data_IF_945902865281
#
_entry.id   IF_945902865281
#
_cell.length_a   1.000
_cell.length_b   1.000
_cell.length_c   1.000
_cell.angle_alpha   90.00
_cell.angle_beta   90.00
_cell.angle_gamma   90.00
#
_symmetry.space_group_name_H-M   'P 1'
#
loop_
_entity.id
_entity.type
_entity.pdbx_description
1 polymer ?
#
# COMPACT_ATOMS: atom_id res chain seq x y z
N UNK A 1 11.09 16.08 22.61
CA UNK A 1 10.44 15.51 21.67
C UNK A 1 9.56 14.27 22.47
N UNK A 2 8.60 14.55 22.54
CA UNK A 2 7.38 13.61 23.01
C UNK A 2 7.86 12.10 22.27
N UNK A 3 8.10 11.34 22.99
CA UNK A 3 9.11 9.58 22.82
C UNK A 3 7.44 8.76 22.74
N UNK A 4 6.61 9.19 22.05
CA UNK A 4 5.56 8.58 22.12
C UNK A 4 5.60 7.21 20.88
N UNK A 5 4.94 6.19 21.99
CA UNK A 5 5.34 5.10 20.68
C UNK A 5 3.78 5.24 19.71
N UNK A 6 4.74 5.12 18.39
CA UNK A 6 3.15 5.25 17.54
C UNK A 6 2.93 3.58 16.91
N UNK A 7 1.67 3.75 16.80
CA UNK A 7 1.23 3.02 16.46
C UNK A 7 0.46 2.92 14.98
N UNK A 8 0.40 1.92 13.93
CA UNK A 8 0.53 1.73 12.39
C UNK A 8 -0.23 0.02 12.02
N UNK A 9 -1.03 0.41 10.91
CA UNK A 9 -1.99 -0.65 10.22
C UNK A 9 -1.43 -0.47 9.01
N UNK A 10 -0.63 -2.24 8.67
CA UNK A 10 0.11 -2.14 7.56
C UNK A 10 -0.80 -3.48 6.71
N UNK A 11 -1.28 -2.96 5.10
CA UNK A 11 -2.36 -4.03 4.55
C UNK A 11 -1.49 -4.71 4.00
N UNK A 12 -1.55 -5.60 3.39
CA UNK A 12 -0.49 -6.33 2.71
C UNK A 12 0.66 -6.68 3.01
N UNK A 13 0.93 -6.49 4.83
CA UNK A 13 1.69 -6.88 5.91
C UNK A 13 2.64 -8.16 5.07
N UNK A 14 2.43 -9.04 4.26
CA UNK A 14 2.79 -10.58 4.30
C UNK A 14 3.44 -10.47 2.52
N UNK A 15 3.14 -9.24 2.05
CA UNK A 15 3.81 -8.95 0.47
C UNK A 15 5.19 -8.33 0.66
N UNK A 16 6.04 -7.89 -0.44
CA UNK A 16 7.05 -7.64 -0.49
C UNK A 16 7.59 -5.88 -0.10
N UNK A 17 6.51 -5.16 -0.41
CA UNK A 17 6.26 -3.41 0.10
C UNK A 17 5.88 -3.72 1.02
N UNK A 18 4.57 -4.21 1.96
CA UNK A 18 3.99 -4.39 3.02
C UNK A 18 5.15 -5.12 4.21
N UNK A 19 5.48 -6.06 3.83
CA UNK A 19 6.68 -6.28 4.60
C UNK A 19 7.49 -5.51 4.89
N UNK A 20 8.01 -4.83 3.93
CA UNK A 20 9.58 -4.10 4.08
C UNK A 20 8.57 -2.61 5.00
N UNK A 21 7.52 -2.15 4.86
CA UNK A 21 7.48 -1.19 5.76
C UNK A 21 7.22 -1.54 7.12
N UNK A 22 6.46 -2.50 7.17
CA UNK A 22 5.90 -3.29 8.66
C UNK A 22 7.78 -3.15 9.68
N UNK A 23 8.70 -4.03 8.60
CA UNK A 23 9.86 -3.95 9.30
C UNK A 23 10.62 -2.59 9.80
N UNK A 24 10.70 -1.71 8.65
CA UNK A 24 11.11 -0.43 8.49
C UNK A 24 10.19 0.61 9.89
N UNK A 25 9.15 0.05 9.81
CA UNK A 25 8.18 0.76 11.02
C UNK A 25 8.54 0.00 12.57
N UNK A 26 8.67 -1.19 12.64
CA UNK A 26 8.95 -2.18 13.64
C UNK A 26 10.69 -1.73 14.17
N UNK A 27 11.87 -1.27 12.95
CA UNK A 27 12.54 -0.97 13.44
C UNK A 27 13.07 0.29 13.91
N UNK A 28 12.09 1.55 13.98
CA UNK A 28 11.95 2.69 14.60
C UNK A 28 10.91 2.29 15.70
N UNK A 29 10.76 1.30 16.32
CA UNK A 29 10.28 1.37 18.09
C UNK A 29 8.73 1.18 17.70
N UNK A 30 7.99 1.09 16.58
CA UNK A 30 6.78 1.58 16.77
C UNK A 30 6.12 0.47 16.13
N UNK A 31 4.64 0.42 17.06
CA UNK A 31 3.63 -0.92 16.87
C UNK A 31 3.03 -1.19 15.74
N UNK A 32 3.07 -2.46 14.94
CA UNK A 32 2.59 -2.55 13.80
C UNK A 32 1.48 -3.82 14.00
N UNK A 33 0.10 -3.22 13.83
CA UNK A 33 -0.88 -4.45 13.26
C UNK A 33 -0.32 -4.92 11.25
N UNK A 34 0.08 -5.97 11.31
CA UNK A 34 0.45 -6.54 10.07
C UNK A 34 -0.99 -7.50 9.60
N UNK A 35 -1.50 -6.80 8.37
CA UNK A 35 -2.64 -7.28 8.00
C UNK A 35 -2.58 -8.18 6.64
N UNK A 36 -3.00 -8.92 6.45
CA UNK A 36 -2.76 -9.79 5.09
C UNK A 36 -3.63 -11.07 4.89
N UNK A 37 -4.49 -11.79 3.61
CA UNK A 37 -5.37 -12.84 3.88
C UNK A 37 -4.43 -14.10 4.22
N UNK A 38 -3.14 -14.16 3.51
CA UNK A 38 -2.30 -15.66 3.86
C UNK A 38 -1.52 -15.80 5.32
N UNK A 39 -2.67 -16.11 6.24
CA UNK A 39 -1.82 -16.69 7.40
C UNK A 39 -0.47 -17.18 7.11
N UNK A 40 0.13 -18.13 6.47
CA UNK A 40 1.35 -18.79 6.65
C UNK A 40 2.41 -17.81 6.33
N UNK A 41 2.15 -16.69 5.51
CA UNK A 41 3.06 -15.09 5.10
C UNK A 41 3.11 -14.65 6.63
N UNK A 42 1.79 -14.46 7.00
CA UNK A 42 1.90 -13.66 8.44
C UNK A 42 2.82 -14.32 9.18
N UNK A 43 2.83 -15.40 9.81
CA UNK A 43 3.44 -16.06 10.41
C UNK A 43 5.34 -16.44 10.05
N UNK A 44 5.76 -16.08 8.80
CA UNK A 44 7.36 -15.81 8.54
C UNK A 44 7.48 -14.27 8.64
N UNK A 45 6.53 -13.35 8.89
CA UNK A 45 6.84 -12.01 9.20
C UNK A 45 6.65 -11.90 10.33
N UNK A 46 5.93 -12.84 11.18
CA UNK A 46 6.22 -12.55 12.84
C UNK A 46 8.12 -12.85 13.00
N UNK A 47 8.04 -14.28 12.66
CA UNK A 47 9.23 -14.52 12.93
C UNK A 47 10.70 -13.90 12.51
N UNK A 48 10.48 -13.28 11.13
CA UNK A 48 11.52 -12.52 10.49
C UNK A 48 11.29 -10.99 11.46
N UNK A 49 10.45 -10.89 11.89
CA UNK A 49 10.73 -9.11 13.31
C UNK A 49 10.55 -9.65 14.17
N UNK A 50 10.90 -10.89 14.85
CA UNK A 50 10.62 -10.94 16.06
C UNK A 50 12.17 -10.19 17.28
N UNK A 51 12.94 -10.07 16.91
CA UNK A 51 14.00 -9.38 17.17
C UNK A 51 14.10 -8.08 17.16
N UNK A 52 13.45 -7.43 16.16
CA UNK A 52 13.08 -5.60 16.25
C UNK A 52 12.14 -5.07 17.37
N UNK A 53 12.71 -3.95 17.77
CA UNK A 53 12.38 -3.04 18.93
C UNK A 53 11.05 -2.77 18.70
N UNK A 54 10.11 -2.75 17.72
CA UNK A 54 8.79 -2.58 17.78
C UNK A 54 7.99 -3.67 18.30
N UNK A 55 6.43 -3.49 18.35
CA UNK A 55 6.03 -4.57 18.50
C UNK A 55 5.30 -4.88 17.59
N UNK A 56 5.08 -5.94 16.81
CA UNK A 56 4.21 -6.72 15.61
C UNK A 56 3.25 -7.63 16.29
N UNK A 57 1.83 -7.14 16.25
CA UNK A 57 0.59 -8.65 15.85
C UNK A 57 0.58 -8.09 14.83
N UNK A 58 -0.20 -9.85 14.61
CA UNK A 58 -0.97 -9.89 12.77
C UNK A 58 -2.16 -10.24 12.82
N UNK A 59 -3.43 -9.90 11.45
CA UNK A 59 -4.33 -9.83 11.77
C UNK A 59 -4.43 -11.06 10.02
N UNK A 60 -5.56 -12.07 9.94
CA UNK A 60 -5.73 -12.56 8.75
C UNK A 60 -6.95 -12.17 8.68
N UNK A 61 -6.87 -11.23 7.30
CA UNK A 61 -8.61 -10.36 6.86
C UNK A 61 -8.32 -10.43 5.56
N UNK A 62 -9.38 -10.32 4.73
CA UNK A 62 -10.10 -9.77 3.80
C UNK A 62 -10.98 -8.79 3.29
N UNK A 63 -9.96 -7.80 3.41
CA UNK A 63 -9.92 -6.64 3.50
C UNK A 63 -11.37 -5.52 1.71
N UNK A 64 -11.63 -6.86 1.32
CA UNK A 64 -12.54 -6.53 0.40
C UNK A 64 -13.94 -6.56 0.89
N UNK A 65 -14.04 -6.81 2.04
CA UNK A 65 -15.22 -7.19 3.30
C UNK A 65 -15.38 -5.86 4.11
N UNK A 66 -16.54 -5.46 4.39
CA UNK A 66 -16.54 -4.32 5.17
C UNK A 66 -16.35 -4.64 6.81
N UNK A 67 -17.14 -5.88 7.23
CA UNK A 67 -16.68 -6.38 8.26
C UNK A 67 -15.60 -6.64 8.49
N UNK A 68 -14.40 -7.43 8.04
CA UNK A 68 -13.46 -7.68 8.07
C UNK A 68 -12.61 -6.36 8.17
N UNK A 69 -12.79 -5.22 7.61
CA UNK A 69 -12.08 -3.84 7.41
C UNK A 69 -12.47 -3.06 8.80
N UNK A 70 -13.32 -3.53 9.36
CA UNK A 70 -13.65 -2.85 10.36
C UNK A 70 -13.15 -3.58 11.84
N UNK A 71 -13.32 -5.03 11.67
CA UNK A 71 -12.62 -6.11 13.00
C UNK A 71 -10.78 -5.52 12.87
N UNK A 72 -10.57 -5.37 11.70
CA UNK A 72 -9.09 -4.94 12.06
C UNK A 72 -8.86 -3.65 12.74
N UNK A 73 -9.37 -2.54 12.60
CA UNK A 73 -9.14 -1.43 13.51
C UNK A 73 -9.53 -1.57 14.42
N UNK A 74 -10.88 -2.19 14.98
CA UNK A 74 -11.37 -2.42 16.23
C UNK A 74 -9.97 -3.28 16.65
N UNK A 75 -9.70 -4.45 16.60
CA UNK A 75 -8.51 -5.27 16.96
C UNK A 75 -7.21 -4.55 16.91
N UNK A 76 -6.77 -3.16 16.32
CA UNK A 76 -5.43 -2.14 16.25
C UNK A 76 -5.96 -1.71 17.95
N UNK A 77 -6.88 -1.01 18.07
CA UNK A 77 -7.47 -0.34 19.19
C UNK A 77 -7.36 -1.16 20.40
N UNK A 78 -7.87 -2.33 20.25
CA UNK A 78 -8.01 -3.27 21.80
C UNK A 78 -6.65 -3.75 22.36
N UNK A 79 -5.65 -4.19 20.51
CA UNK A 79 -4.41 -4.54 20.96
C UNK A 79 -3.34 -3.41 21.44
N UNK A 80 -3.50 -2.07 21.18
CA UNK A 80 -2.36 -1.26 21.31
C UNK A 80 -3.24 0.17 21.86
N UNK A 81 -3.98 0.55 22.27
CA UNK A 81 -4.45 1.29 22.89
C UNK A 81 -4.48 2.39 21.76
N UNK A 82 -4.46 2.56 20.51
CA UNK A 82 -4.36 3.75 19.76
C UNK A 82 -3.71 3.43 18.35
N UNK A 83 -4.74 4.37 17.23
CA UNK A 83 -4.14 4.23 16.01
C UNK A 83 -3.35 5.56 15.91
N UNK A 84 -2.47 5.91 15.03
CA UNK A 84 -1.56 7.26 14.08
C UNK A 84 -1.51 6.96 12.54
N UNK A 85 -2.01 5.61 12.08
CA UNK A 85 -1.97 5.74 10.54
C UNK A 85 -2.06 4.52 10.08
N UNK A 86 -1.97 4.71 8.59
CA UNK A 86 -2.29 3.00 7.59
C UNK A 86 -1.63 3.22 6.97
N UNK A 87 -0.94 2.39 6.13
CA UNK A 87 -0.49 1.72 5.38
C UNK A 87 -0.74 0.98 4.76
N UNK A 88 -2.01 1.60 3.75
CA UNK A 88 -2.98 0.48 2.71
C UNK A 88 -1.91 0.30 1.07
N UNK A 89 -1.36 -1.04 1.39
CA UNK A 89 -0.37 -1.93 0.65
C UNK A 89 -1.14 -2.95 -0.01
N UNK A 90 -2.24 -3.40 0.57
CA UNK A 90 -3.30 -4.21 -0.07
C UNK A 90 -3.37 -3.91 -1.33
N UNK A 91 -3.09 -4.80 -2.56
CA UNK A 91 -3.53 -4.61 -3.74
C UNK A 91 -2.54 -5.51 -5.11
N UNK A 92 -2.79 -5.03 -6.05
CA UNK A 92 -2.06 -5.88 -7.09
C UNK A 92 -2.57 -6.20 -8.47
N UNK A 93 -2.39 -7.00 -8.88
CA UNK A 93 -2.98 -7.40 -9.96
C UNK A 93 -3.92 -8.50 -9.78
N UNK A 94 -4.71 -9.44 -9.81
CA UNK A 94 -5.83 -10.54 -9.94
C UNK A 94 -5.11 -11.30 -11.14
N UNK A 95 -5.03 -12.73 -10.58
CA UNK A 95 -4.96 -13.44 -11.69
C UNK A 95 -4.06 -12.73 -12.63
N UNK A 96 -2.70 -12.67 -12.16
CA UNK A 96 -1.02 -12.90 -12.51
C UNK A 96 -0.97 -13.91 -14.02
N UNK A 97 -1.15 -13.77 -15.17
CA UNK A 97 -0.54 -14.51 -16.16
C UNK A 97 0.27 -13.70 -16.74
N UNK A 98 1.48 -14.31 -17.20
CA UNK A 98 2.75 -13.73 -18.56
C UNK A 98 1.54 -13.00 -19.61
N UNK A 99 0.87 -13.42 -19.89
CA UNK A 99 -0.48 -12.53 -21.08
C UNK A 99 -1.15 -11.77 -20.47
N UNK A 100 -1.61 -11.59 -19.17
CA UNK A 100 -2.64 -10.92 -19.01
C UNK A 100 -2.83 -9.20 -19.26
N UNK A 101 -1.68 -9.09 -19.31
CA UNK A 101 -1.47 -7.48 -20.12
C UNK A 101 -1.33 -6.86 -21.31
N UNK A 102 -2.00 -8.43 -22.53
CA UNK A 102 -2.10 -8.03 -24.17
C UNK A 102 -3.30 -8.48 -24.15
N UNK A 103 -4.42 -8.69 -23.23
CA UNK A 103 -5.87 -9.30 -23.69
C UNK A 103 -6.44 -8.24 -24.11
N UNK A 104 -7.03 -8.99 -25.63
CA UNK A 104 -8.02 -7.91 -26.37
C UNK A 104 -9.37 -7.78 -24.72
N UNK A 105 -9.74 -6.26 -25.45
CA UNK A 105 -10.96 -5.94 -24.38
C UNK A 105 -12.08 -6.41 -24.41
N UNK A 106 -12.38 -7.21 -26.04
CA UNK A 106 -13.75 -8.03 -25.59
C UNK A 106 -13.39 -9.42 -25.09
N UNK A 107 -12.47 -9.60 -24.44
CA UNK A 107 -11.49 -10.89 -23.73
C UNK A 107 -11.99 -10.97 -22.19
N UNK A 108 -11.95 -9.26 -22.08
CA UNK A 108 -11.90 -8.87 -20.47
C UNK A 108 -13.11 -9.20 -19.73
N UNK A 109 -13.20 -10.19 -18.93
CA UNK A 109 -14.79 -10.36 -18.03
C UNK A 109 -14.83 -9.42 -17.09
N UNK A 110 -16.35 -8.66 -16.77
CA UNK A 110 -16.68 -7.84 -15.44
C UNK A 110 -16.31 -8.66 -14.73
N UNK A 111 -16.10 -9.35 -13.90
CA UNK A 111 -15.83 -9.85 -12.76
C UNK A 111 -14.60 -10.01 -12.48
N UNK A 112 -13.91 -10.15 -13.46
CA UNK A 112 -12.31 -9.71 -13.43
C UNK A 112 -11.98 -8.08 -12.45
N UNK A 113 -12.34 -7.47 -13.65
CA UNK A 113 -12.53 -6.20 -13.19
C UNK A 113 -12.87 -5.62 -11.93
N UNK A 114 -14.38 -6.06 -11.83
CA UNK A 114 -14.50 -5.52 -10.22
C UNK A 114 -13.90 -6.67 -9.21
N UNK A 115 -13.44 -7.52 -9.33
CA UNK A 115 -12.12 -8.14 -8.31
C UNK A 115 -11.10 -7.17 -8.28
N UNK A 116 -10.57 -6.78 -9.23
CA UNK A 116 -9.17 -6.18 -9.59
C UNK A 116 -9.64 -4.70 -8.73
N UNK A 117 -11.07 -4.03 -8.86
CA UNK A 117 -11.22 -2.68 -7.93
C UNK A 117 -11.48 -3.27 -6.74
N UNK A 118 -12.55 -3.84 -5.98
CA UNK A 118 -12.47 -4.55 -4.93
C UNK A 118 -10.84 -4.70 -4.38
N UNK A 119 -9.78 -5.39 -4.78
CA UNK A 119 -8.69 -5.62 -4.31
C UNK A 119 -7.88 -4.09 -3.63
N UNK A 120 -7.85 -3.27 -4.82
CA UNK A 120 -7.02 -2.13 -5.01
C UNK A 120 -8.02 -1.05 -4.29
N UNK A 121 -8.78 -0.46 -4.57
CA UNK A 121 -10.10 0.51 -4.45
C UNK A 121 -10.65 0.09 -3.14
N UNK A 122 -11.87 -0.70 -3.14
CA UNK A 122 -12.62 -0.85 -2.07
C UNK A 122 -11.56 -1.40 -0.56
N UNK A 123 -10.58 -1.31 -0.70
CA UNK A 123 -10.03 -2.08 0.56
C UNK A 123 -9.18 -0.49 1.29
N UNK A 124 -8.71 0.36 -0.19
CA UNK A 124 -8.54 1.34 0.45
C UNK A 124 -8.94 2.42 1.19
N UNK A 125 -10.55 2.47 0.70
CA UNK A 125 -11.64 2.99 0.95
C UNK A 125 -12.30 2.52 2.69
N UNK A 126 -12.07 1.43 2.81
CA UNK A 126 -13.19 0.31 4.27
C UNK A 126 -12.11 0.98 4.80
N UNK A 127 -10.81 0.63 5.19
CA UNK A 127 -9.39 1.15 6.04
C UNK A 127 -9.82 2.38 6.37
N UNK A 128 -9.66 3.51 5.18
CA UNK A 128 -10.03 4.70 5.38
C UNK A 128 -11.31 5.31 6.50
N UNK A 129 -12.68 4.44 6.04
CA UNK A 129 -13.60 4.52 6.51
C UNK A 129 -13.69 4.38 7.94
N UNK A 130 -13.25 2.99 8.30
CA UNK A 130 -13.54 2.61 9.19
C UNK A 130 -12.84 3.57 10.56
N UNK A 131 -11.42 3.99 10.04
CA UNK A 131 -10.42 4.67 10.80
C UNK A 131 -10.57 6.11 11.27
N UNK A 132 -11.31 6.76 10.41
CA UNK A 132 -11.77 8.28 9.98
C UNK A 132 -12.15 8.63 11.58
N UNK A 133 -13.14 8.16 12.38
CA UNK A 133 -13.83 8.22 13.52
C UNK A 133 -12.91 8.21 14.81
N UNK A 134 -11.73 7.23 14.38
CA UNK A 134 -10.81 7.51 15.69
C UNK A 134 -9.99 8.61 15.52
N UNK A 135 -9.55 8.87 14.34
CA UNK A 135 -8.67 10.22 13.92
C UNK A 135 -8.83 11.00 14.16
N UNK A 136 -10.48 11.49 13.70
CA UNK A 136 -11.20 12.97 14.11
C UNK A 136 -11.31 12.69 15.84
N UNK A 137 -11.38 12.05 16.54
CA UNK A 137 -11.63 12.09 18.15
C UNK A 137 -10.19 12.57 18.42
N UNK A 138 -9.65 11.92 17.77
CA UNK A 138 -8.03 12.42 18.71
C UNK A 138 -6.85 14.05 17.57
N UNK A 139 -8.01 14.09 16.57
CA UNK A 139 -7.25 15.55 15.80
C UNK A 139 -6.13 14.60 15.11
N UNK A 140 -6.26 13.46 15.12
CA UNK A 140 -4.37 13.20 14.01
C UNK A 140 -4.70 11.99 13.43
N UNK A 141 -4.34 12.16 12.26
CA UNK A 141 -4.15 10.73 11.37
C UNK A 141 -3.61 10.67 10.39
N UNK A 142 -2.98 9.76 10.04
CA UNK A 142 -1.95 9.46 8.51
C UNK A 142 -2.55 8.44 7.58
N UNK A 143 -2.72 8.17 6.31
CA UNK A 143 -3.36 7.46 5.57
C UNK A 143 -2.12 7.45 4.13
N UNK A 144 -1.40 6.55 4.00
CA UNK A 144 -0.63 6.44 3.20
C UNK A 144 -1.11 4.97 2.23
N UNK A 145 -1.64 5.62 1.09
CA UNK A 145 -2.13 4.78 -0.43
C UNK A 145 -1.04 4.20 -1.46
N UNK A 146 -0.93 3.30 -1.72
CA UNK A 146 -0.43 2.90 -2.63
C UNK A 146 -0.86 2.57 -3.94
N UNK A 147 -0.60 3.71 -5.04
CA UNK A 147 -1.36 3.47 -6.55
C UNK A 147 0.15 2.79 -6.83
N UNK A 148 0.09 3.39 -8.17
CA UNK A 148 1.61 3.04 -8.91
C UNK A 148 1.83 4.08 -10.33
N UNK A 149 2.62 3.78 -10.65
CA UNK A 149 2.67 4.60 -12.63
C UNK A 149 1.92 4.40 -13.32
N UNK A 150 1.40 3.03 -13.49
CA UNK A 150 -0.02 2.22 -13.82
C UNK A 150 -0.82 3.57 -13.85
N UNK A 151 -1.12 4.50 -12.75
CA UNK A 151 -2.34 4.69 -12.78
C UNK A 151 -2.29 6.47 -13.59
N UNK A 152 -0.87 6.25 -14.13
CA UNK A 152 -0.64 7.28 -15.32
C UNK A 152 -0.51 7.00 -16.55
N UNK A 153 -1.53 7.56 -17.54
CA UNK A 153 -1.25 6.76 -19.05
C UNK A 153 0.54 6.64 -19.47
N UNK A 154 0.87 6.18 -19.88
CA UNK A 154 2.03 5.75 -20.31
C UNK A 154 1.99 5.41 -21.18
N UNK A 155 2.73 6.01 -22.54
CA UNK A 155 3.08 5.98 -23.31
C UNK A 155 3.64 4.72 -24.26
N UNK A 156 4.46 3.98 -22.97
CA UNK A 156 5.19 2.62 -23.44
C UNK A 156 5.11 1.59 -22.84
N UNK A 157 4.17 1.31 -22.58
CA UNK A 157 3.55 -0.15 -21.97
C UNK A 157 1.91 0.04 -22.46
N UNK A 158 1.50 -1.61 -22.90
CA UNK A 158 0.35 -1.83 -22.83
C UNK A 158 -0.14 -1.85 -21.45
N UNK A 159 -1.38 -1.68 -20.70
CA UNK A 159 -1.27 -0.95 -19.37
C UNK A 159 -2.31 -2.32 -19.53
N UNK A 160 -2.45 -3.30 -17.97
CA UNK A 160 -4.26 -3.44 -17.63
C UNK A 160 -5.47 -3.29 -17.46
N UNK A 161 -6.37 -3.21 -18.44
CA UNK A 161 -7.27 -2.85 -18.80
C UNK A 161 -8.04 -2.43 -17.09
N UNK A 162 -8.32 -3.66 -16.37
CA UNK A 162 -8.88 -3.52 -14.81
C UNK A 162 -7.68 -2.28 -13.79
N UNK A 163 -6.62 -3.15 -13.87
CA UNK A 163 -5.13 -2.55 -12.90
C UNK A 163 -5.48 -1.18 -13.13
N UNK A 164 -4.52 -0.48 -14.25
CA UNK A 164 -4.74 0.53 -14.97
C UNK A 164 -5.81 1.69 -14.18
N UNK A 165 -6.92 1.57 -14.52
CA UNK A 165 -7.81 2.34 -14.05
C UNK A 165 -8.19 2.20 -12.40
N UNK A 166 -7.96 1.09 -11.82
CA UNK A 166 -8.29 0.98 -10.21
C UNK A 166 -6.75 1.91 -9.50
N UNK A 167 -5.44 1.97 -10.21
CA UNK A 167 -4.97 2.65 -9.34
C UNK A 167 -4.61 3.94 -9.58
N UNK A 168 -5.50 4.43 -10.83
CA UNK A 168 -5.98 5.92 -11.20
C UNK A 168 -6.85 6.12 -10.19
N UNK A 169 -7.87 5.42 -9.66
CA UNK A 169 -8.89 5.48 -8.75
C UNK A 169 -8.32 5.37 -6.82
N UNK A 170 -7.78 4.90 -7.52
CA UNK A 170 -6.54 4.95 -5.37
C UNK A 170 -5.94 6.50 -5.61
N UNK A 171 -5.06 7.04 -6.82
CA UNK A 171 -5.41 8.57 -7.08
C UNK A 171 -5.87 9.47 -6.33
N UNK A 172 -7.30 9.35 -7.59
CA UNK A 172 -8.31 10.44 -7.46
C UNK A 172 -9.08 10.45 -5.58
N UNK A 173 -9.20 8.75 -5.48
CA UNK A 173 -9.42 8.37 -3.87
C UNK A 173 -8.22 9.22 -2.52
N UNK A 174 -7.07 9.54 -2.80
CA UNK A 174 -6.37 9.91 -2.29
C UNK A 174 -6.69 11.61 -1.79
N UNK A 175 -6.82 12.15 -3.09
CA UNK A 175 -7.00 13.38 -3.37
C UNK A 175 -8.25 13.83 -2.55
N UNK A 176 -9.60 13.27 -2.90
CA UNK A 176 -11.22 13.79 -2.70
C UNK A 176 -10.67 13.35 -1.19
N UNK A 177 -9.84 11.90 -0.28
CA UNK A 177 -10.25 12.14 1.24
C UNK A 177 -9.29 13.18 1.62
N UNK A 178 -8.28 13.38 1.02
CA UNK A 178 -6.76 14.63 1.58
C UNK A 178 -7.93 15.74 1.91
N UNK A 179 -8.88 16.11 1.12
CA UNK A 179 -9.55 17.70 0.78
C UNK A 179 -11.00 17.06 2.33
N UNK A 180 -11.38 16.24 2.12
CA UNK A 180 -12.39 16.09 3.47
C UNK A 180 -11.79 15.61 4.46
N UNK A 181 -11.11 15.36 4.63
CA UNK A 181 -10.10 14.84 6.21
C UNK A 181 -9.55 15.65 6.40
N UNK A 182 -8.88 17.00 5.63
CA UNK A 182 -7.74 17.50 6.33
C UNK A 182 -7.52 18.35 7.47
N UNK A 183 -9.39 19.02 8.01
CA UNK A 183 -10.01 19.64 8.70
C UNK A 183 -10.08 19.06 9.87
N UNK A 184 -9.95 17.92 9.78
CA UNK A 184 -10.44 16.46 10.50
C UNK A 184 -9.04 16.30 11.45
N UNK A 185 -7.75 16.75 11.12
CA UNK A 185 -6.28 16.68 11.43
C UNK A 185 -5.94 15.08 10.28
N UNK A 186 -6.15 14.89 9.80
CA UNK A 186 -5.98 13.46 8.54
C UNK A 186 -5.78 14.07 7.38
N UNK A 187 -3.77 13.11 7.45
CA UNK A 187 -3.79 13.91 6.50
C UNK A 187 -3.25 12.42 5.37
N UNK A 188 -3.97 12.67 3.99
CA UNK A 188 -3.90 11.39 3.30
C UNK A 188 -2.96 11.67 1.59
N UNK A 189 -2.22 10.57 1.87
CA UNK A 189 -1.12 10.88 0.92
C UNK A 189 -0.93 9.25 -0.11
N UNK A 190 -0.69 9.06 -1.11
CA UNK A 190 0.35 7.95 -2.22
C UNK A 190 1.42 7.86 -2.13
N UNK A 191 1.87 6.68 -2.46
CA UNK A 191 3.00 6.13 -3.20
C UNK A 191 2.76 5.83 -5.11
N UNK A 192 3.56 6.26 -5.51
CA UNK A 192 3.29 5.57 -7.30
C UNK A 192 4.31 4.94 -7.23
N UNK A 193 5.04 3.38 -7.21
CA UNK A 193 5.47 2.46 -7.37
C UNK A 193 5.93 2.44 -8.97
N UNK A 194 6.66 2.53 -9.50
CA UNK A 194 7.59 1.84 -10.89
C UNK A 194 7.14 0.43 -10.60
N UNK A 195 8.07 -0.56 -11.49
CA UNK A 195 8.45 -2.06 -11.45
C UNK A 195 9.43 -1.68 -10.25
N UNK A 196 8.90 -2.67 -9.27
CA UNK A 196 9.74 -2.77 -8.09
C UNK A 196 10.32 -4.52 -8.20
N UNK A 197 11.61 -4.13 -8.07
CA UNK A 197 12.41 -5.42 -8.07
C UNK A 197 11.93 -6.46 -7.21
N UNK A 198 11.59 -7.63 -6.95
CA UNK A 198 11.17 -8.85 -6.01
C UNK A 198 11.61 -9.98 -6.93
N UNK A 199 11.51 -10.91 -6.22
CA UNK A 199 11.51 -12.43 -6.38
C UNK A 199 10.47 -12.93 -7.16
N UNK A 200 9.10 -12.50 -6.84
CA UNK A 200 7.94 -12.95 -7.67
C UNK A 200 8.04 -12.13 -9.19
N UNK A 201 8.82 -10.61 -9.36
CA UNK A 201 9.05 -10.02 -10.74
C UNK A 201 9.67 -10.84 -11.67
N UNK A 202 10.84 -11.05 -11.16
CA UNK A 202 11.60 -12.11 -11.93
C UNK A 202 11.23 -13.46 -12.56
N UNK A 203 10.42 -14.45 -11.40
CA UNK A 203 9.60 -15.60 -11.82
C UNK A 203 8.66 -15.27 -12.83
N UNK A 204 7.80 -14.16 -12.81
CA UNK A 204 6.54 -13.89 -13.44
C UNK A 204 6.58 -13.31 -15.14
N UNK A 205 7.41 -12.33 -15.16
CA UNK A 205 8.28 -11.49 -16.19
C UNK A 205 9.14 -12.01 -16.86
N UNK A 206 9.60 -12.55 -16.39
CA UNK A 206 11.21 -13.09 -17.28
C UNK A 206 12.40 -11.79 -17.46
N UNK A 207 13.75 -12.03 -18.03
CA UNK A 207 14.46 -11.03 -17.80
C UNK A 207 14.42 -9.90 -18.92
N UNK A 208 13.74 -10.01 -19.84
CA UNK A 208 13.44 -9.29 -21.14
C UNK A 208 12.39 -7.84 -20.74
N UNK A 209 11.41 -8.83 -19.99
CA UNK A 209 10.14 -7.48 -19.13
C UNK A 209 10.99 -6.71 -18.57
N UNK A 210 12.10 -7.31 -17.18
CA UNK A 210 13.09 -6.18 -16.67
C UNK A 210 14.01 -5.32 -17.14
N UNK A 211 14.81 -6.47 -18.16
CA UNK A 211 15.32 -5.17 -18.77
C UNK A 211 14.89 -3.79 -19.18
N UNK A 212 13.71 -4.01 -20.11
CA UNK A 212 12.63 -2.81 -20.41
C UNK A 212 12.53 -2.07 -19.61
N UNK A 213 12.15 -2.11 -18.36
CA UNK A 213 12.11 -1.51 -17.42
C UNK A 213 12.63 -0.71 -16.93
N UNK A 214 13.60 -1.28 -16.63
CA UNK A 214 15.37 -1.09 -16.22
C UNK A 214 15.86 0.51 -17.34
N UNK A 215 15.81 0.01 -19.08
CA UNK A 215 16.21 0.96 -19.60
C UNK A 215 15.52 1.93 -19.96
N UNK A 216 14.10 1.95 -19.39
CA UNK A 216 13.19 3.00 -18.84
C UNK A 216 13.18 4.25 -17.91
N UNK A 217 14.50 4.01 -16.60
CA UNK A 217 14.73 4.58 -15.47
C UNK A 217 15.99 5.53 -15.84
N UNK A 218 15.79 6.82 -15.46
CA UNK A 218 16.62 7.79 -15.16
C UNK A 218 17.82 7.57 -14.07
N UNK A 219 17.38 6.91 -13.05
CA UNK A 219 18.61 6.16 -12.59
C UNK A 219 19.39 4.75 -12.73
N UNK A 220 19.05 4.08 -13.87
CA UNK A 220 19.75 3.23 -14.66
C UNK A 220 19.56 1.77 -13.18
N UNK A 221 18.74 2.25 -12.31
CA UNK A 221 18.14 1.07 -11.22
C UNK A 221 16.74 0.78 -10.82
N UNK A 222 16.25 -0.63 -10.88
CA UNK A 222 14.57 -0.08 -10.59
C UNK A 222 14.82 -0.03 -8.81
N UNK A 223 13.29 0.37 -8.71
CA UNK A 223 13.41 0.26 -7.47
C UNK A 223 13.34 -0.63 -6.15
N UNK A 224 13.83 -0.98 -4.86
CA UNK A 224 13.96 -1.82 -4.30
C UNK A 224 12.35 -1.74 -2.90
N UNK A 225 11.78 -2.53 -2.52
CA UNK A 225 10.83 -2.73 -1.81
C UNK A 225 10.85 -1.94 -0.71
N UNK A 226 12.43 -1.83 -0.15
CA UNK A 226 12.62 -1.09 0.78
C UNK A 226 12.73 0.49 0.36
N UNK A 227 13.43 0.52 -0.48
CA UNK A 227 12.33 2.01 -1.29
C UNK A 227 11.18 2.80 -1.17
N UNK A 228 10.86 1.93 -1.22
CA UNK A 228 9.26 1.90 -1.33
C UNK A 228 8.47 2.02 0.12
N UNK A 229 9.50 1.29 1.14
CA UNK A 229 9.04 1.11 2.28
C UNK A 229 9.39 2.73 3.28
N UNK A 230 10.95 3.14 2.58
CA UNK A 230 11.38 4.55 3.52
C UNK A 230 9.88 5.55 3.09
N UNK A 231 9.78 5.72 2.05
CA UNK A 231 8.73 6.74 0.93
C UNK A 231 7.13 6.59 1.95
N UNK A 232 7.25 5.12 2.31
CA UNK A 232 5.63 5.23 2.80
C UNK A 232 5.88 5.43 4.46
N UNK A 233 6.94 5.23 5.33
CA UNK A 233 7.44 5.53 6.56
C UNK A 233 7.64 7.21 6.72
N UNK A 234 7.93 7.43 6.15
CA UNK A 234 8.09 8.86 5.59
C UNK A 234 7.09 10.03 5.55
N UNK A 235 5.78 9.44 4.63
CA UNK A 235 4.34 9.97 4.99
C UNK A 235 3.74 9.67 6.15
N UNK A 236 4.08 8.21 7.04
CA UNK A 236 3.37 8.10 8.17
C UNK A 236 3.93 8.69 9.11
N UNK A 237 5.22 9.26 9.08
CA UNK A 237 5.89 9.92 10.80
C UNK A 237 5.69 11.63 10.60
N UNK A 238 5.45 12.20 12.09
CA UNK A 238 5.46 13.54 11.63
C UNK A 238 6.10 14.27 10.45
N UNK A 239 7.25 14.29 10.43
CA UNK A 239 7.99 15.02 9.31
C UNK A 239 7.63 15.02 8.20
N UNK A 240 6.28 14.89 8.02
CA UNK A 240 5.52 15.31 6.73
C UNK A 240 4.11 15.22 7.37
N UNK A 241 3.98 15.84 7.92
CA UNK A 241 2.58 16.69 8.87
C UNK A 241 1.71 17.67 8.15
N UNK A 242 2.65 18.50 7.21
CA UNK A 242 2.27 19.50 6.33
C UNK A 242 1.95 18.85 4.85
N UNK A 243 2.30 17.79 4.41
CA UNK A 243 2.20 16.69 2.96
C UNK A 243 0.54 16.03 3.21
N UNK A 244 -0.26 16.55 2.54
CA UNK A 244 -2.02 16.11 2.12
C UNK A 244 -2.15 15.90 0.77
N UNK A 245 -2.50 15.35 0.08
CA UNK A 245 -3.34 15.21 -1.08
C UNK A 245 -2.42 14.85 -2.42
N UNK A 246 -1.07 14.32 -2.11
CA UNK A 246 0.55 14.32 -2.63
C UNK A 246 0.62 12.83 -3.19
N UNK A 247 0.98 12.31 -4.53
CA UNK A 247 1.27 11.14 -5.10
C UNK A 247 2.90 11.47 -5.01
N UNK A 248 3.47 10.62 -4.40
CA UNK A 248 5.01 10.70 -4.78
C UNK A 248 5.52 9.20 -5.06
N UNK A 249 6.08 10.12 -6.55
CA UNK A 249 6.76 8.64 -7.54
C UNK A 249 7.73 7.96 -6.47
N UNK A 250 7.84 6.90 -6.74
CA UNK A 250 9.02 5.87 -6.46
C UNK A 250 9.51 4.91 -7.42
N UNK A 251 10.07 5.44 -8.04
CA UNK A 251 10.16 4.94 -9.71
C UNK A 251 11.08 5.08 -10.56
N UNK A 252 12.56 5.39 -9.33
CA UNK A 252 13.53 5.66 -9.85
C UNK A 252 14.06 6.43 -11.43
N UNK A 253 12.98 7.30 -11.39
CA UNK A 253 12.77 8.63 -12.52
C UNK A 253 12.14 7.96 -13.73
N UNK A 254 11.65 7.12 -13.83
CA UNK A 254 10.74 6.82 -15.21
C UNK A 254 9.74 7.90 -15.19
N UNK A 255 9.64 8.44 -16.33
CA UNK A 255 8.55 9.53 -16.40
C UNK A 255 6.97 9.09 -17.49
#
# INVERSE_FOLDING_TARGET
MNNETRTYIVTGAAGGIGGATARRLLAKGANVLGVDISARRLEALQANCAELPGKLEVCRADLSSEEAAQGVVEKCLAVFGELHGIANVAGGMVDIEADSMDRPLAQIGLDYFRRTFALNVDTAFLMAKHAEPHFEAKGYGKIVNVASLAAFANRHELGDTAYNPAKAAVVGLTQTLSLLLGRKGIRVNAIAPGLVMSDKVQETFGKAYVDRHLAATALGKLARVEDEAEAIAFLLEPQSDAISGEVLRVAAGVR
#
